data_IF_925044004781
#
_entry.id   IF_925044004781
#
_cell.length_a   1.000
_cell.length_b   1.000
_cell.length_c   1.000
_cell.angle_alpha   90.00
_cell.angle_beta   90.00
_cell.angle_gamma   90.00
#
_symmetry.space_group_name_H-M   'P 1'
#
loop_
_entity.id
_entity.type
_entity.pdbx_description
1 polymer ?
#
# COMPACT_ATOMS: atom_id res chain seq x y z
N UNK A 1 21.22 7.98 6.14
CA UNK A 1 20.32 7.68 4.37
C UNK A 1 19.61 8.97 3.49
N UNK A 2 19.55 10.13 4.35
CA UNK A 2 19.44 11.59 3.81
C UNK A 2 20.90 12.29 2.97
N UNK A 3 21.96 11.59 4.13
CA UNK A 3 23.26 12.34 3.55
C UNK A 3 23.89 11.52 2.33
N UNK A 4 23.44 10.30 2.43
CA UNK A 4 24.15 9.58 1.21
C UNK A 4 23.14 9.70 -0.67
N UNK A 5 21.65 9.59 -0.21
CA UNK A 5 20.77 10.26 -1.08
C UNK A 5 21.24 11.64 -1.60
N UNK A 6 21.72 12.71 -0.76
CA UNK A 6 22.32 13.87 -1.42
C UNK A 6 23.15 14.27 -1.82
N UNK A 7 24.20 13.14 -1.38
CA UNK A 7 25.59 12.81 -2.56
C UNK A 7 25.30 11.95 -3.54
N UNK A 8 24.23 11.42 -3.55
CA UNK A 8 24.12 11.00 -5.03
C UNK A 8 23.20 11.54 -6.13
N UNK A 9 22.74 12.20 -5.27
CA UNK A 9 21.53 13.36 -6.15
C UNK A 9 22.58 14.65 -6.50
N UNK A 10 23.54 15.01 -5.84
CA UNK A 10 24.01 16.53 -5.93
C UNK A 10 25.85 16.29 -5.96
N UNK A 11 25.78 15.05 -5.95
CA UNK A 11 27.46 14.72 -6.29
C UNK A 11 28.43 14.70 -5.22
N UNK A 12 29.62 14.74 -5.07
CA UNK A 12 30.64 15.27 -4.52
C UNK A 12 31.39 16.02 -4.79
N UNK A 13 30.78 17.44 -4.94
CA UNK A 13 31.52 18.78 -5.60
C UNK A 13 32.76 19.34 -4.49
N UNK A 14 33.53 19.91 -5.04
CA UNK A 14 35.20 20.47 -4.72
C UNK A 14 34.23 21.59 -4.02
N UNK A 15 33.09 22.45 -4.02
CA UNK A 15 32.62 23.14 -2.73
C UNK A 15 32.00 22.39 -1.62
N UNK A 16 31.54 21.32 -1.83
CA UNK A 16 30.57 20.67 -0.64
C UNK A 16 31.51 21.39 0.88
N UNK A 17 30.68 21.60 1.55
CA UNK A 17 31.23 21.87 2.86
C UNK A 17 31.89 20.56 3.84
N UNK A 18 33.76 21.25 3.86
CA UNK A 18 34.07 20.46 4.84
C UNK A 18 34.01 20.63 6.38
N UNK A 19 33.75 20.13 7.27
CA UNK A 19 33.62 20.57 8.76
C UNK A 19 34.57 20.87 9.68
N UNK A 20 34.63 22.02 10.40
CA UNK A 20 35.09 22.35 10.76
C UNK A 20 36.39 21.25 11.83
N UNK A 21 35.64 20.66 12.31
CA UNK A 21 36.35 19.42 13.05
C UNK A 21 37.61 18.84 12.09
N UNK A 22 37.20 18.36 10.74
CA UNK A 22 38.24 17.91 9.68
C UNK A 22 39.19 18.90 9.10
N UNK A 23 38.95 20.45 9.47
CA UNK A 23 40.02 21.15 9.16
C UNK A 23 40.69 21.93 10.58
N UNK A 24 40.63 21.08 11.49
CA UNK A 24 41.52 21.55 12.42
C UNK A 24 43.17 21.46 12.28
N UNK A 25 43.42 22.89 12.99
CA UNK A 25 44.55 23.00 12.84
C UNK A 25 45.00 23.80 11.36
N UNK A 26 44.26 23.35 10.33
CA UNK A 26 44.67 24.55 9.32
C UNK A 26 43.37 26.15 9.23
N UNK A 27 44.42 26.61 7.95
CA UNK A 27 43.89 27.83 7.80
C UNK A 27 43.79 28.60 9.15
N UNK A 28 42.71 29.37 8.96
CA UNK A 28 41.85 30.00 10.32
C UNK A 28 41.04 29.44 11.60
N UNK A 29 41.43 28.08 11.43
CA UNK A 29 41.10 27.25 11.96
C UNK A 29 42.08 26.51 12.63
N UNK A 30 43.42 26.98 12.49
CA UNK A 30 44.70 26.68 13.66
C UNK A 30 44.88 26.44 15.07
N UNK A 31 43.95 26.93 15.37
CA UNK A 31 43.75 27.25 17.37
C UNK A 31 42.79 26.27 17.39
N UNK A 32 41.83 25.87 16.38
CA UNK A 32 40.50 25.03 16.86
C UNK A 32 40.57 23.85 17.32
N UNK A 33 40.24 23.37 18.66
CA UNK A 33 40.38 21.69 19.45
C UNK A 33 38.89 21.59 19.14
N UNK A 34 38.47 20.40 18.27
CA UNK A 34 37.58 19.41 18.33
C UNK A 34 36.98 19.14 19.63
N UNK A 35 38.04 18.81 20.40
CA UNK A 35 37.77 18.29 21.32
C UNK A 35 36.97 18.89 22.58
N UNK A 36 36.76 20.63 22.43
CA UNK A 36 36.08 21.44 23.08
C UNK A 36 35.11 21.83 22.32
N UNK A 37 34.85 21.27 20.66
CA UNK A 37 33.68 21.56 20.61
C UNK A 37 32.60 21.30 21.03
N UNK A 38 31.14 22.55 21.04
CA UNK A 38 29.64 22.19 21.38
C UNK A 38 29.35 20.92 20.76
N UNK A 39 28.62 19.99 21.71
CA UNK A 39 28.08 18.60 21.12
C UNK A 39 26.54 18.96 20.93
N UNK A 40 26.56 18.75 19.79
CA UNK A 40 24.98 18.76 19.05
C UNK A 40 24.46 17.66 19.82
N UNK A 41 23.03 17.94 20.63
CA UNK A 41 22.22 17.02 21.08
C UNK A 41 21.01 16.60 20.21
N UNK A 42 20.53 15.82 19.49
CA UNK A 42 19.33 15.47 19.29
C UNK A 42 18.28 15.67 20.00
N UNK A 43 17.39 16.95 20.16
CA UNK A 43 16.30 17.05 21.20
C UNK A 43 15.27 16.87 20.44
N UNK A 44 14.38 15.68 21.09
CA UNK A 44 12.87 15.69 20.17
C UNK A 44 12.26 16.61 19.77
N UNK A 45 12.27 18.20 20.42
CA UNK A 45 11.45 19.22 19.70
C UNK A 45 12.33 19.75 18.34
N UNK A 46 13.60 19.81 18.37
CA UNK A 46 13.60 20.18 17.26
C UNK A 46 13.70 18.85 16.42
N UNK A 47 13.59 17.76 16.66
CA UNK A 47 13.09 16.57 15.10
C UNK A 47 12.03 16.78 14.99
N UNK A 48 10.70 17.04 16.33
CA UNK A 48 9.42 17.24 15.69
C UNK A 48 9.38 18.53 14.92
N UNK A 49 10.04 19.57 15.18
CA UNK A 49 9.64 21.13 14.35
C UNK A 49 10.56 20.76 12.85
N UNK A 50 11.49 19.96 12.82
CA UNK A 50 11.74 19.69 11.24
C UNK A 50 11.27 18.73 10.37
N UNK A 51 10.48 17.78 11.38
CA UNK A 51 9.36 17.01 10.70
C UNK A 51 8.41 17.49 10.21
N UNK A 52 7.62 18.36 11.59
CA UNK A 52 6.33 19.10 10.72
C UNK A 52 7.03 20.26 9.57
N UNK A 53 8.26 21.07 9.26
CA UNK A 53 8.43 21.49 8.59
C UNK A 53 8.43 20.74 6.99
N UNK A 54 9.30 19.83 7.01
CA UNK A 54 9.66 18.36 6.23
C UNK A 54 8.20 17.70 5.84
N UNK A 55 7.11 17.80 6.12
CA UNK A 55 5.69 17.27 6.12
C UNK A 55 5.00 18.61 5.10
N UNK A 56 5.31 19.34 5.63
CA UNK A 56 4.34 21.24 5.30
C UNK A 56 4.83 21.08 3.91
N UNK A 57 6.49 21.49 3.75
CA UNK A 57 6.77 22.15 3.03
C UNK A 57 7.77 21.13 1.63
N UNK A 58 8.28 20.67 2.32
CA UNK A 58 9.06 19.40 0.99
C UNK A 58 8.90 17.76 1.41
N UNK A 59 7.58 17.32 1.45
CA UNK A 59 7.16 16.07 1.48
C UNK A 59 7.21 15.81 -0.02
N UNK A 60 6.84 16.16 -0.68
CA UNK A 60 6.91 16.18 -2.26
C UNK A 60 7.69 15.40 -2.75
N UNK A 61 8.59 16.46 -2.73
CA UNK A 61 10.09 16.34 -3.15
C UNK A 61 11.36 15.14 -2.74
N UNK A 62 10.73 14.83 -1.30
CA UNK A 62 11.37 13.64 -0.78
C UNK A 62 11.00 12.06 -0.94
N UNK A 63 9.47 12.84 -1.08
CA UNK A 63 9.16 11.64 -1.25
C UNK A 63 9.19 10.51 -3.26
N UNK A 64 9.14 11.91 -4.03
CA UNK A 64 10.25 11.31 -5.30
C UNK A 64 11.25 11.22 -5.48
N UNK A 65 12.13 11.12 -4.02
CA UNK A 65 13.18 10.46 -4.18
C UNK A 65 13.18 9.55 -3.76
N UNK A 66 12.15 8.90 -2.38
CA UNK A 66 12.44 7.67 -2.06
C UNK A 66 11.54 6.58 -3.08
N UNK A 67 10.54 7.38 -3.67
CA UNK A 67 10.46 6.63 -4.97
C UNK A 67 11.51 6.21 -5.59
N UNK A 68 11.83 7.54 -6.45
CA UNK A 68 12.90 6.98 -7.36
C UNK A 68 14.34 6.03 -7.29
N UNK A 69 14.20 5.98 -5.76
CA UNK A 69 15.27 5.50 -5.22
C UNK A 69 14.91 3.80 -4.79
N UNK A 70 13.53 3.81 -4.97
CA UNK A 70 13.02 2.49 -4.16
C UNK A 70 13.26 2.66 -2.70
N UNK A 71 13.70 3.42 -2.19
CA UNK A 71 14.11 3.60 -0.53
C UNK A 71 12.52 3.78 0.43
N UNK A 72 12.69 3.05 1.15
CA UNK A 72 11.43 3.10 1.81
C UNK A 72 11.19 4.62 2.97
N UNK A 73 9.90 4.98 2.58
CA UNK A 73 9.44 6.39 3.17
C UNK A 73 10.19 6.58 4.65
N UNK A 74 10.50 7.49 5.39
CA UNK A 74 10.41 7.54 6.88
C UNK A 74 8.90 7.51 7.21
N UNK A 75 7.90 7.66 6.45
CA UNK A 75 6.42 7.75 6.43
C UNK A 75 5.58 6.58 6.01
N UNK A 76 6.50 5.58 5.04
CA UNK A 76 6.24 4.22 5.72
C UNK A 76 6.27 3.46 7.06
N UNK A 77 5.19 2.71 6.96
CA UNK A 77 4.75 1.50 7.99
C UNK A 77 4.07 0.47 7.36
N UNK A 78 4.08 -0.40 8.25
CA UNK A 78 3.35 -1.93 8.11
C UNK A 78 1.43 -1.62 8.47
N UNK A 79 0.74 -2.36 8.08
CA UNK A 79 -0.08 -2.63 8.60
C UNK A 79 -0.47 -3.42 9.35
N UNK A 80 0.44 -4.53 9.01
CA UNK A 80 0.47 -5.90 9.97
C UNK A 80 1.24 -5.47 11.18
N UNK A 81 1.36 -6.19 11.97
CA UNK A 81 2.86 -5.66 13.51
C UNK A 81 3.45 -6.96 13.28
N UNK A 82 3.45 -7.64 12.55
CA UNK A 82 4.42 -9.31 12.40
C UNK A 82 3.74 -10.08 13.70
N UNK A 83 2.77 -10.28 14.15
CA UNK A 83 2.33 -10.98 15.55
C UNK A 83 1.14 -11.58 15.57
N UNK A 84 0.18 -10.34 15.06
CA UNK A 84 -1.00 -10.65 15.91
C UNK A 84 -1.93 -9.69 14.69
N UNK A 85 -3.11 -9.47 15.07
CA UNK A 85 -4.55 -9.02 14.23
C UNK A 85 -4.69 -7.61 14.54
N UNK A 86 -3.46 -7.44 15.98
CA UNK A 86 -4.30 -5.83 16.50
C UNK A 86 -4.03 -4.83 15.19
N UNK A 87 -5.37 -3.79 15.54
CA UNK A 87 -5.16 -3.00 14.30
C UNK A 87 -6.52 -3.01 13.54
N UNK A 88 -6.75 -4.81 13.31
CA UNK A 88 -7.70 -5.28 12.41
C UNK A 88 -8.82 -5.48 13.25
N UNK A 89 -9.82 -5.50 11.93
CA UNK A 89 -11.08 -6.13 12.80
C UNK A 89 -11.95 -7.10 11.60
N UNK A 90 -12.72 -8.37 11.96
CA UNK A 90 -12.97 -9.31 11.56
C UNK A 90 -14.45 -9.01 10.91
N UNK A 91 -14.79 -8.78 9.67
CA UNK A 91 -15.68 -9.23 9.54
C UNK A 91 -16.30 -10.13 8.33
N UNK A 92 -17.06 -10.88 9.36
CA UNK A 92 -17.00 -12.57 8.69
C UNK A 92 -18.72 -12.85 8.85
N UNK A 93 -19.14 -12.58 8.45
CA UNK A 93 -20.83 -12.90 8.44
C UNK A 93 -21.20 -14.59 9.35
N UNK A 94 -20.61 -15.43 8.27
CA UNK A 94 -21.00 -16.75 9.13
C UNK A 94 -20.56 -16.80 10.41
N UNK A 95 -19.87 -16.27 11.07
CA UNK A 95 -19.30 -16.17 12.44
C UNK A 95 -19.87 -15.05 13.69
N UNK A 96 -20.78 -14.89 12.97
CA UNK A 96 -22.18 -13.95 13.52
C UNK A 96 -23.05 -15.41 14.42
N UNK A 97 -22.98 -16.38 13.74
CA UNK A 97 -23.91 -17.40 14.23
C UNK A 97 -23.30 -18.25 14.48
N UNK A 98 -21.99 -18.62 14.51
CA UNK A 98 -21.04 -19.63 14.59
C UNK A 98 -19.75 -19.04 14.77
N UNK A 99 -19.78 -18.37 16.32
CA UNK A 99 -18.86 -17.52 16.79
C UNK A 99 -17.43 -18.58 17.21
N UNK A 100 -17.62 -19.56 17.40
CA UNK A 100 -16.76 -20.64 17.60
C UNK A 100 -16.02 -21.39 16.08
N UNK A 101 -16.41 -21.30 15.47
CA UNK A 101 -15.81 -21.69 14.57
C UNK A 101 -14.87 -21.11 14.14
N UNK A 102 -13.50 -22.01 13.19
CA UNK A 102 -12.66 -21.74 12.47
C UNK A 102 -12.49 -20.62 11.92
N UNK A 103 -11.36 -19.37 12.60
CA UNK A 103 -10.75 -17.98 12.42
C UNK A 103 -11.02 -17.99 10.76
N UNK A 104 -10.76 -17.53 10.25
CA UNK A 104 -10.70 -16.95 8.12
C UNK A 104 -9.29 -16.73 8.47
N UNK A 105 -9.12 -15.54 9.18
CA UNK A 105 -7.91 -14.86 9.86
C UNK A 105 -6.85 -15.45 10.95
N UNK A 106 -5.57 -15.28 9.99
CA UNK A 106 -4.58 -15.68 11.45
C UNK A 106 -2.71 -14.95 11.54
N UNK A 107 -2.33 -14.81 12.37
CA UNK A 107 -1.16 -14.30 11.90
C UNK A 107 -0.34 -15.70 12.54
N UNK A 108 0.33 -15.94 11.32
CA UNK A 108 1.59 -16.78 11.40
C UNK A 108 3.17 -16.74 10.91
N UNK A 109 3.76 -17.34 11.43
CA UNK A 109 5.05 -17.43 11.01
C UNK A 109 5.54 -15.81 10.67
N UNK A 110 5.20 -15.05 11.45
CA UNK A 110 5.73 -13.33 10.95
C UNK A 110 4.48 -12.65 10.19
N UNK A 111 3.51 -13.81 9.58
CA UNK A 111 2.51 -13.24 8.22
C UNK A 111 0.93 -12.90 8.43
N UNK A 112 0.43 -12.37 7.94
CA UNK A 112 -0.72 -12.36 8.07
C UNK A 112 -0.84 -13.21 6.60
N UNK A 113 -2.16 -14.55 7.35
CA UNK A 113 -2.96 -15.40 6.86
C UNK A 113 -4.28 -15.29 6.67
N UNK A 114 -4.72 -15.09 5.38
CA UNK A 114 -6.21 -15.48 4.69
C UNK A 114 -6.33 -16.72 4.60
N UNK A 115 -7.32 -17.78 5.46
CA UNK A 115 -7.48 -19.23 5.33
C UNK A 115 -8.50 -19.34 4.04
N UNK A 116 -8.98 -18.10 3.58
CA UNK A 116 -9.91 -18.31 2.79
C UNK A 116 -11.52 -18.62 2.81
N UNK A 117 -11.40 -19.16 3.68
CA UNK A 117 -13.36 -19.70 4.44
C UNK A 117 -13.24 -19.77 6.50
N UNK A 118 -14.35 -19.33 6.75
CA UNK A 118 -15.14 -19.06 5.97
C UNK A 118 -15.13 -17.58 5.71
N UNK A 119 -16.45 -17.37 4.68
CA UNK A 119 -15.69 -16.32 3.37
C UNK A 119 -16.27 -14.64 4.57
N UNK A 120 -14.87 -13.57 4.00
CA UNK A 120 -15.33 -12.47 4.53
C UNK A 120 -13.98 -11.14 4.93
N UNK A 121 -13.94 -10.63 5.36
CA UNK A 121 -12.92 -9.67 5.35
C UNK A 121 -12.51 -9.28 6.34
N UNK A 122 -10.99 -8.77 6.83
CA UNK A 122 -10.18 -8.49 7.71
C UNK A 122 -10.35 -6.98 7.17
N UNK A 123 -10.69 -6.19 8.42
CA UNK A 123 -10.90 -4.57 7.92
C UNK A 123 -10.09 -3.76 8.81
N UNK A 124 -8.81 -3.20 8.34
CA UNK A 124 -7.61 -2.35 8.62
C UNK A 124 -8.79 -1.27 9.53
N UNK A 125 -8.46 -0.25 10.48
CA UNK A 125 -9.01 0.38 11.34
C UNK A 125 -9.05 1.55 10.82
N UNK A 126 -8.20 2.40 10.56
CA UNK A 126 -7.74 3.26 9.74
C UNK A 126 -8.05 3.40 8.89
N UNK A 127 -8.63 4.90 8.64
CA UNK A 127 -9.28 5.37 7.42
C UNK A 127 -7.89 6.08 6.64
N UNK A 128 -7.86 5.70 5.40
CA UNK A 128 -6.70 6.55 4.35
C UNK A 128 -7.47 6.95 2.85
N UNK A 129 -6.94 8.00 2.35
CA UNK A 129 -6.54 8.37 0.96
C UNK A 129 -5.89 8.47 0.03
N UNK A 130 -4.92 8.96 0.22
CA UNK A 130 -3.69 9.62 -1.11
C UNK A 130 -2.32 8.50 -0.17
N UNK A 131 -2.19 7.37 -0.56
CA UNK A 131 -1.15 6.47 -0.48
C UNK A 131 -1.14 4.89 -1.60
N UNK A 132 0.31 4.82 -1.45
CA UNK A 132 0.69 3.93 -2.00
C UNK A 132 0.65 2.78 -1.03
N UNK A 133 0.41 1.45 -1.28
CA UNK A 133 -0.46 -0.18 -0.50
C UNK A 133 1.03 -0.87 -1.70
N UNK A 134 1.84 -1.41 -0.50
CA UNK A 134 2.74 -2.69 -1.05
C UNK A 134 2.31 -3.88 -0.82
N UNK A 135 2.17 -4.83 -1.46
CA UNK A 135 1.54 -6.29 -1.10
C UNK A 135 2.31 -7.14 -1.57
N UNK A 136 2.97 -8.08 -0.57
CA UNK A 136 3.59 -9.23 -1.15
C UNK A 136 3.21 -10.77 -0.52
N UNK A 137 2.31 -11.26 -1.66
CA UNK A 137 1.16 -12.40 -0.97
C UNK A 137 2.04 -13.69 -2.09
N UNK A 138 0.98 -14.65 -1.79
CA UNK A 138 1.48 -15.65 -2.30
C UNK A 138 0.37 -17.02 -2.01
N UNK A 139 0.20 -17.82 -2.88
CA UNK A 139 -0.97 -18.72 -2.72
C UNK A 139 -0.14 -19.97 -2.12
N UNK A 140 -0.17 -20.54 -1.07
CA UNK A 140 -0.01 -21.88 -0.27
C UNK A 140 -0.38 -22.89 -0.93
N UNK A 141 -1.33 -23.25 -0.86
CA UNK A 141 -1.85 -24.36 -2.27
C UNK A 141 -2.58 -24.28 -3.52
N UNK A 142 -3.43 -24.81 -3.28
CA UNK A 142 -4.38 -24.50 -5.09
C UNK A 142 -4.58 -23.23 -5.05
N UNK A 143 -4.13 -22.34 -5.95
CA UNK A 143 -4.76 -21.07 -5.98
C UNK A 143 -5.62 -20.42 -6.32
N UNK A 144 -6.44 -19.61 -5.84
CA UNK A 144 -8.16 -19.16 -6.49
C UNK A 144 -8.05 -18.05 -6.36
N UNK A 145 -9.29 -17.81 -4.94
CA UNK A 145 -9.60 -16.04 -5.05
C UNK A 145 -9.34 -15.64 -3.34
N UNK A 146 -8.92 -14.24 -3.86
CA UNK A 146 -8.74 -13.06 -2.57
C UNK A 146 -8.68 -11.95 -3.18
N UNK A 147 -8.34 -10.66 -2.07
CA UNK A 147 -8.39 -9.58 -2.88
C UNK A 147 -8.07 -8.38 -1.45
N UNK A 148 -7.39 -7.22 -2.28
CA UNK A 148 -7.19 -5.97 -1.53
C UNK A 148 -8.46 -5.10 -2.02
N UNK A 149 -9.63 -4.83 -0.92
CA UNK A 149 -10.82 -3.71 -0.58
C UNK A 149 -9.98 -2.35 -0.69
N UNK A 150 -9.66 -1.12 -1.75
CA UNK A 150 -9.72 -0.20 -1.04
C UNK A 150 -10.87 0.84 -1.39
N UNK A 151 -10.82 1.79 0.04
CA UNK A 151 -11.65 2.71 0.25
C UNK A 151 -12.87 2.04 0.79
N UNK A 152 -12.92 0.91 1.50
CA UNK A 152 -13.64 -0.02 2.40
C UNK A 152 -14.67 1.42 3.08
N UNK A 153 -15.42 1.33 3.28
CA UNK A 153 -16.40 1.93 3.96
C UNK A 153 -18.04 1.24 4.70
N UNK A 154 -19.12 1.08 4.25
CA UNK A 154 -20.19 0.29 4.63
C UNK A 154 -19.70 -0.72 4.94
N UNK A 155 -19.61 -1.81 5.38
CA UNK A 155 -19.46 -3.52 5.68
C UNK A 155 -20.91 -3.57 5.20
N UNK A 156 -20.93 -4.96 4.32
CA UNK A 156 -21.59 -5.76 4.15
C UNK A 156 -22.88 -5.11 3.16
N UNK A 157 -22.32 -4.46 2.34
CA UNK A 157 -23.19 -3.75 1.52
C UNK A 157 -23.35 -4.31 0.13
N UNK A 158 -22.84 -5.30 -0.01
CA UNK A 158 -23.18 -6.23 -1.17
C UNK A 158 -22.95 -7.56 -1.02
N UNK A 159 -24.11 -8.21 -1.33
CA UNK A 159 -24.49 -9.78 -0.96
C UNK A 159 -24.61 -10.19 1.16
N UNK A 160 -24.51 -8.69 1.33
CA UNK A 160 -24.82 -9.17 3.27
C UNK A 160 -23.39 -9.42 3.48
N UNK A 161 -22.10 -9.38 2.29
CA UNK A 161 -20.88 -9.85 2.79
C UNK A 161 -19.93 -9.19 2.65
N UNK A 162 -19.84 -7.79 1.31
CA UNK A 162 -18.98 -7.37 0.84
C UNK A 162 -19.00 -6.00 1.53
N UNK A 163 -17.69 -5.24 2.07
CA UNK A 163 -18.16 -4.07 2.29
C UNK A 163 -18.20 -3.23 1.33
N UNK A 164 -18.67 -1.68 1.04
CA UNK A 164 -18.62 -1.08 0.24
C UNK A 164 -17.25 -0.35 -0.32
N UNK A 165 -17.09 -1.08 -1.15
CA UNK A 165 -15.31 -0.64 -1.89
C UNK A 165 -15.22 -0.85 -3.19
N UNK A 166 -13.71 -0.33 -3.40
CA UNK A 166 -13.05 -0.82 -4.84
C UNK A 166 -12.15 -1.96 -4.36
N UNK A 167 -12.82 -3.51 -5.02
CA UNK A 167 -12.23 -4.59 -5.27
C UNK A 167 -10.64 -4.37 -6.36
N UNK A 168 -9.48 -4.16 -5.74
CA UNK A 168 -8.52 -5.14 -6.14
C UNK A 168 -8.12 -6.14 -6.54
N UNK A 169 -8.85 -7.16 -7.42
CA UNK A 169 -8.99 -8.19 -7.21
C UNK A 169 -7.45 -9.62 -6.98
N UNK A 170 -7.24 -10.22 -6.07
CA UNK A 170 -6.33 -11.47 -6.60
C UNK A 170 -6.49 -12.82 -7.09
N UNK A 171 -7.75 -12.71 -7.41
CA UNK A 171 -7.95 -13.88 -8.00
C UNK A 171 -6.81 -14.55 -9.16
N UNK A 172 -6.59 -15.84 -9.09
CA UNK A 172 -5.18 -16.39 -10.06
C UNK A 172 -5.49 -16.15 -11.25
N UNK A 173 -4.50 -15.75 -12.18
CA UNK A 173 -4.76 -15.04 -13.39
C UNK A 173 -5.05 -13.94 -14.05
N UNK A 174 -5.84 -13.89 -12.85
CA UNK A 174 -6.89 -12.06 -13.09
C UNK A 174 -6.38 -10.93 -12.02
N UNK A 175 -5.38 -11.18 -11.36
CA UNK A 175 -4.70 -10.24 -10.64
C UNK A 175 -4.75 -8.89 -10.80
N UNK A 176 -5.28 -7.96 -10.29
CA UNK A 176 -5.43 -6.37 -10.35
C UNK A 176 -6.65 -6.17 -11.69
N UNK A 177 -7.52 -7.02 -11.38
CA UNK A 177 -9.16 -6.60 -12.55
C UNK A 177 -9.33 -5.98 -10.95
N UNK A 178 -10.17 -5.23 -11.70
CA UNK A 178 -11.24 -4.32 -10.64
C UNK A 178 -12.93 -4.82 -10.57
N UNK A 179 -13.32 -4.96 -8.92
CA UNK A 179 -14.64 -5.34 -9.02
C UNK A 179 -15.07 -4.00 -8.44
N UNK A 180 -16.24 -3.59 -8.95
CA UNK A 180 -17.30 -2.33 -8.11
C UNK A 180 -18.13 -3.08 -7.15
N UNK A 181 -17.78 -2.59 -5.93
CA UNK A 181 -18.76 -2.75 -4.63
C UNK A 181 -19.57 -1.89 -4.16
N UNK A 182 -20.81 -1.28 -4.75
CA UNK A 182 -21.14 0.03 -4.42
C UNK A 182 -20.71 0.93 -4.56
N UNK A 183 -19.29 0.74 -4.62
CA UNK A 183 -18.58 2.02 -5.26
C UNK A 183 -18.39 1.96 -7.15
N UNK A 184 -18.01 2.65 -7.83
CA UNK A 184 -17.64 2.58 -9.15
C UNK A 184 -15.93 3.05 -9.55
N UNK A 185 -15.36 2.91 -10.54
CA UNK A 185 -14.74 3.31 -11.02
C UNK A 185 -14.41 3.30 -12.46
N UNK A 186 -13.67 4.23 -13.38
CA UNK A 186 -13.52 4.45 -14.85
C UNK A 186 -12.10 3.98 -15.21
N UNK A 187 -12.54 3.35 -16.25
CA UNK A 187 -10.79 3.19 -17.06
C UNK A 187 -11.06 3.58 -18.50
N UNK A 188 -9.41 3.34 -19.09
CA UNK A 188 -10.10 3.48 -20.66
C UNK A 188 -10.33 2.03 -21.06
N UNK A 189 -11.11 2.26 -22.38
CA UNK A 189 -12.37 1.27 -22.79
C UNK A 189 -12.82 0.07 -22.45
N UNK A 190 -13.81 0.72 -21.73
CA UNK A 190 -14.77 0.22 -20.47
C UNK A 190 -15.62 -1.18 -21.47
N UNK A 191 -16.14 -0.55 -22.55
CA UNK A 191 -17.09 -1.47 -23.08
C UNK A 191 -16.31 -3.13 -23.24
N UNK A 192 -15.23 -2.96 -24.01
CA UNK A 192 -13.77 -4.06 -24.02
C UNK A 192 -13.73 -4.57 -22.46
N UNK A 193 -13.63 -3.67 -21.45
CA UNK A 193 -13.37 -4.44 -20.14
C UNK A 193 -14.20 -4.70 -19.43
N UNK A 194 -15.30 -4.44 -19.82
CA UNK A 194 -16.27 -4.74 -18.72
C UNK A 194 -18.15 -4.93 -19.13
N UNK A 195 -17.72 -5.22 -20.83
CA UNK A 195 -18.69 -5.69 -21.42
C UNK A 195 -20.08 -4.57 -21.69
N UNK A 196 -21.15 -4.86 -22.61
CA UNK A 196 -22.01 -3.60 -22.90
C UNK A 196 -22.38 -2.70 -21.90
N UNK A 197 -22.60 -1.44 -22.63
CA UNK A 197 -23.35 -0.26 -21.36
C UNK A 197 -23.93 -0.70 -20.01
N UNK A 198 -25.20 -1.27 -20.92
CA UNK A 198 -26.32 -0.82 -20.32
C UNK A 198 -26.43 -2.11 -19.12
N UNK A 199 -25.53 -2.99 -19.24
CA UNK A 199 -25.03 -4.10 -18.08
C UNK A 199 -24.62 -3.80 -16.92
N UNK A 200 -23.44 -2.36 -16.82
CA UNK A 200 -22.38 -1.47 -16.02
C UNK A 200 -23.94 -1.57 -14.71
N UNK A 201 -23.25 -1.40 -13.80
CA UNK A 201 -23.81 -1.07 -11.84
C UNK A 201 -22.92 -1.93 -11.47
N UNK A 202 -22.93 -1.66 -10.26
CA UNK A 202 -22.01 -1.86 -8.98
C UNK A 202 -22.74 -2.66 -8.17
N UNK A 203 -23.93 -3.08 -8.31
CA UNK A 203 -24.79 -4.19 -7.33
C UNK A 203 -25.38 -5.04 -7.95
N UNK A 204 -25.83 -6.05 -7.26
CA UNK A 204 -25.98 -7.37 -8.23
C UNK A 204 -26.81 -7.71 -8.95
N UNK A 205 -26.31 -8.69 -10.22
CA UNK A 205 -26.78 -8.92 -11.15
C UNK A 205 -26.18 -8.07 -12.40
N UNK A 206 -25.54 -7.24 -11.80
CA UNK A 206 -24.74 -6.62 -12.82
C UNK A 206 -23.51 -6.17 -13.26
N UNK A 207 -22.94 -6.06 -14.36
CA UNK A 207 -21.63 -5.77 -15.06
C UNK A 207 -20.25 -5.20 -13.61
N UNK A 208 -20.06 -5.97 -12.66
CA UNK A 208 -19.39 -5.23 -11.27
C UNK A 208 -17.48 -5.55 -12.17
N UNK A 209 -17.51 -6.35 -12.50
CA UNK A 209 -16.05 -6.08 -12.80
C UNK A 209 -15.34 -5.84 -14.36
N UNK A 210 -14.44 -5.38 -14.08
CA UNK A 210 -13.65 -4.85 -14.75
C UNK A 210 -11.91 -5.37 -15.26
N UNK A 211 -12.27 -5.84 -15.86
CA UNK A 211 -10.64 -6.95 -16.75
C UNK A 211 -9.46 -5.94 -16.61
N UNK A 212 -8.50 -6.18 -16.37
CA UNK A 212 -7.44 -5.63 -15.77
C UNK A 212 -6.64 -5.27 -17.80
N UNK A 213 -5.45 -5.24 -17.96
CA UNK A 213 -4.43 -4.53 -19.09
C UNK A 213 -3.67 -6.01 -19.14
N UNK A 214 -2.80 -7.21 -18.61
CA UNK A 214 -2.24 -7.82 -19.04
C UNK A 214 -2.68 -9.49 -18.66
N UNK A 215 -2.40 -10.06 -19.28
CA UNK A 215 -1.76 -11.39 -19.06
C UNK A 215 -0.52 -11.96 -18.46
N UNK A 216 -0.63 -13.08 -17.42
CA UNK A 216 0.75 -13.41 -17.00
C UNK A 216 1.67 -12.79 -16.26
N UNK A 217 1.37 -11.62 -15.62
CA UNK A 217 1.85 -10.80 -15.11
C UNK A 217 2.45 -11.64 -13.52
N UNK A 218 1.10 -12.40 -12.43
CA UNK A 218 1.45 -13.40 -11.72
C UNK A 218 3.05 -13.98 -11.81
N UNK A 219 3.33 -14.71 -10.73
CA UNK A 219 4.59 -15.43 -11.23
C UNK A 219 3.54 -16.98 -10.63
N UNK A 220 4.62 -18.04 -10.50
CA UNK A 220 3.94 -19.49 -10.43
C UNK A 220 3.28 -19.58 -9.48
N UNK A 221 2.31 -20.09 -8.94
CA UNK A 221 1.35 -20.27 -7.45
C UNK A 221 2.62 -21.14 -6.48
N UNK A 222 2.23 -20.70 -5.53
CA UNK A 222 3.29 -21.05 -4.46
C UNK A 222 4.72 -20.01 -4.63
N UNK A 223 4.77 -19.17 -5.16
CA UNK A 223 5.79 -18.08 -5.34
C UNK A 223 5.18 -17.14 -5.06
N UNK A 224 5.98 -15.86 -4.79
CA UNK A 224 5.26 -15.04 -3.77
C UNK A 224 5.79 -13.52 -5.14
N UNK A 225 4.35 -13.12 -5.09
CA UNK A 225 3.82 -11.89 -5.26
C UNK A 225 4.01 -10.46 -5.08
N UNK A 226 4.30 -9.33 -5.53
CA UNK A 226 4.27 -7.95 -5.30
C UNK A 226 3.40 -7.42 -5.50
N UNK A 227 2.24 -6.81 -5.55
CA UNK A 227 0.82 -5.74 -5.52
C UNK A 227 1.51 -4.67 -5.25
N UNK A 228 1.44 -3.37 -6.10
CA UNK A 228 1.48 -2.33 -5.82
C UNK A 228 0.52 -1.87 -5.95
N UNK A 229 -0.42 -0.79 -4.90
CA UNK A 229 -1.30 -0.15 -5.31
C UNK A 229 -1.70 1.42 -4.89
N UNK A 230 -1.68 2.32 -5.74
CA UNK A 230 -1.42 3.98 -5.34
C UNK A 230 -3.10 4.22 -5.79
N UNK A 231 -3.52 4.97 -4.48
CA UNK A 231 -4.43 5.50 -4.39
C UNK A 231 -4.33 7.16 -4.23
N UNK A 232 -4.30 7.95 -5.05
CA UNK A 232 -4.51 9.35 -5.37
C UNK A 232 -5.52 9.83 -5.70
N UNK A 233 -6.12 10.94 -5.37
CA UNK A 233 -7.72 11.71 -4.93
C UNK A 233 -8.70 10.23 -5.69
N UNK A 234 -9.17 10.75 -6.61
CA UNK A 234 -10.01 9.74 -7.85
C UNK A 234 -9.75 8.18 -8.29
N UNK A 235 -8.06 8.67 -8.54
CA UNK A 235 -7.23 7.55 -9.45
C UNK A 235 -6.69 6.28 -8.45
N UNK A 236 -6.79 5.24 -9.27
CA UNK A 236 -5.82 3.97 -8.80
C UNK A 236 -5.33 3.78 -9.88
N UNK A 237 -3.89 3.01 -9.71
CA UNK A 237 -2.94 2.61 -10.28
C UNK A 237 -2.74 1.38 -9.69
N UNK A 238 -3.04 0.13 -10.38
CA UNK A 238 -2.58 -1.31 -9.58
C UNK A 238 -1.17 -1.81 -10.87
N UNK A 239 -0.09 -2.29 -9.96
CA UNK A 239 1.29 -2.96 -10.78
C UNK A 239 1.15 -4.28 -10.03
N UNK A 240 1.44 -5.20 -10.80
CA UNK A 240 1.59 -6.92 -10.26
C UNK A 240 3.23 -7.43 -10.74
N UNK A 241 4.30 -7.26 -10.17
CA UNK A 241 5.50 -7.53 -10.38
C UNK A 241 6.52 -6.85 -10.94
N UNK A 242 5.40 -5.48 -11.34
CA UNK A 242 6.24 -4.04 -11.90
C UNK A 242 5.54 -4.09 -13.30
N UNK A 243 4.21 -5.10 -13.98
CA UNK A 243 3.74 -4.52 -15.12
C UNK A 243 2.24 -3.56 -14.39
N UNK A 244 2.12 -3.06 -15.03
CA UNK A 244 0.95 -1.73 -14.76
C UNK A 244 -0.22 -2.56 -15.56
N UNK A 245 -0.72 -3.50 -14.60
CA UNK A 245 -1.69 -4.08 -14.76
C UNK A 245 -3.17 -3.51 -14.97
N UNK A 246 -3.34 -2.22 -13.98
CA UNK A 246 -4.75 -1.47 -14.20
C UNK A 246 -4.72 0.35 -13.84
N UNK A 247 -5.45 0.76 -14.13
CA UNK A 247 -4.98 2.36 -14.01
C UNK A 247 -6.87 2.63 -14.42
N UNK A 248 -7.38 3.26 -13.24
CA UNK A 248 -8.76 3.71 -13.28
C UNK A 248 -8.62 5.45 -12.58
N UNK A 249 -9.61 5.83 -12.96
CA UNK A 249 -9.88 7.51 -13.02
C UNK A 249 -11.42 7.88 -12.36
N UNK A 250 -12.03 8.87 -11.84
CA UNK A 250 -13.25 9.11 -11.44
C UNK A 250 -13.56 8.05 -10.44
N UNK A 251 -13.13 7.43 -9.30
CA UNK A 251 -13.77 6.77 -8.57
C UNK A 251 -14.28 7.49 -7.63
N UNK A 252 -15.53 6.87 -7.05
CA UNK A 252 -16.86 7.89 -6.74
C UNK A 252 -16.42 7.59 -5.21
N UNK A 253 -15.34 7.09 -4.44
CA UNK A 253 -14.92 7.10 -3.32
C UNK A 253 -13.28 7.64 -3.42
N UNK A 254 -12.75 8.18 -2.78
CA UNK A 254 -12.00 9.26 -2.52
C UNK A 254 -10.99 8.62 -1.13
N UNK A 255 -11.28 8.09 -0.29
CA UNK A 255 -10.43 7.34 1.00
C UNK A 255 -11.93 6.50 1.41
N UNK A 256 -11.13 5.62 2.22
CA UNK A 256 -11.22 4.48 3.30
C UNK A 256 -10.43 3.14 4.05
N UNK A 257 -11.17 2.23 4.59
CA UNK A 257 -10.25 1.50 4.77
C UNK A 257 -9.62 0.53 3.91
N UNK A 258 -8.80 -0.31 4.20
CA UNK A 258 -8.15 -0.95 3.53
C UNK A 258 -8.71 -2.60 4.30
N UNK A 259 -9.14 -3.21 3.24
CA UNK A 259 -9.57 -4.94 3.79
C UNK A 259 -8.90 -5.82 2.84
N UNK A 260 -8.55 -7.05 3.46
CA UNK A 260 -8.62 -8.35 3.11
C UNK A 260 -9.26 -9.03 2.68
N UNK A 261 -9.67 -9.90 1.85
CA UNK A 261 -10.69 -10.53 1.75
C UNK A 261 -10.25 -12.38 1.89
N UNK A 262 -10.98 -12.83 2.19
CA UNK A 262 -11.30 -14.55 2.43
C UNK A 262 -12.03 -15.12 1.47
N UNK A 263 -11.82 -15.89 0.82
CA UNK A 263 -12.39 -16.47 -0.28
C UNK A 263 -12.14 -17.62 -0.86
N UNK A 264 -11.96 -18.75 -0.53
CA UNK A 264 -11.83 -20.22 -1.32
C UNK A 264 -10.29 -20.51 -0.68
N UNK A 265 -9.36 -19.54 -0.88
CA UNK A 265 -8.00 -20.28 -0.82
C UNK A 265 -6.91 -19.50 -0.05
N UNK A 266 -5.96 -20.33 0.48
CA UNK A 266 -5.72 -19.80 1.50
C UNK A 266 -4.10 -18.71 0.98
N UNK A 267 -4.17 -18.04 1.75
CA UNK A 267 -3.44 -16.46 1.37
C UNK A 267 -2.37 -15.93 2.34
N UNK A 268 -0.73 -16.53 2.04
CA UNK A 268 0.19 -15.70 2.88
C UNK A 268 0.28 -13.65 2.22
N UNK A 269 0.66 -13.49 3.81
CA UNK A 269 1.15 -11.56 3.28
C UNK A 269 2.08 -11.59 4.07
N UNK A 270 3.56 -10.97 3.50
CA UNK A 270 4.63 -11.47 4.40
C UNK A 270 4.95 -9.64 4.40
N UNK A 271 4.32 -9.27 3.35
CA UNK A 271 4.07 -7.29 3.49
C UNK A 271 2.54 -6.74 3.28
N UNK A 272 2.60 -5.52 3.92
CA UNK A 272 1.16 -4.60 3.68
C UNK A 272 2.11 -3.24 4.01
N UNK A 273 2.82 -2.89 3.75
CA UNK A 273 3.56 -1.79 3.53
C UNK A 273 2.15 -0.05 2.81
N UNK A 274 2.04 0.25 3.79
CA UNK A 274 1.28 1.83 3.70
C UNK A 274 2.60 2.71 3.54
N UNK A 275 2.41 3.80 2.46
CA UNK A 275 3.29 5.47 2.46
C UNK A 275 2.07 6.07 1.69
N UNK A 276 1.98 7.25 2.54
CA UNK A 276 1.69 8.62 2.05
C UNK A 276 2.30 9.02 0.52
N UNK A 277 1.38 9.46 -0.52
CA UNK A 277 1.91 9.77 -1.53
C UNK A 277 0.99 11.17 -2.13
N UNK A 278 1.51 12.02 -2.96
CA UNK A 278 1.53 13.13 -2.97
C UNK A 278 1.22 13.21 -4.89
N UNK A 279 1.40 12.37 -5.76
CA UNK A 279 1.83 11.62 -7.00
C UNK A 279 1.95 10.19 -7.07
N UNK A 280 1.17 9.88 -8.06
CA UNK A 280 1.03 8.75 -8.56
C UNK A 280 2.41 8.40 -9.30
N UNK A 281 3.05 7.34 -9.55
CA UNK A 281 4.33 6.79 -10.24
C UNK A 281 4.19 7.14 -11.39
N UNK A 282 4.97 7.33 -12.80
CA UNK A 282 4.67 7.49 -14.01
C UNK A 282 4.05 5.89 -14.50
#
# INVERSE_FOLDING_TARGET
MGAKLCEDVLGKPNWRFVPPRLRAGQGHLKNYDPSNAPKVEDLPHIKKAANDYYDQYWKVFWQRLYDKHELPSPHTRSLFNGKDLTGWKVDVPHLDKHPDDKAPFVARDGMLVSLGSPGGHLVHNEVNQNYRLEVEYRFVGQPGNCGVLVHSSTPRALYKMFPKSIEVQMYHKNAGDFWCIVENITVPNMVKRRGPEKNWGITEGKARRILNLTDGSEKNPGDWNRMVIECLDDQIKVWVNGDLVNYGFKCTARKGKIAIQAEGSEVEFRKLDLTPINALTD
#
